data_IF_752582700487
#
_entry.id   IF_752582700487
#
_cell.length_a   1.000
_cell.length_b   1.000
_cell.length_c   1.000
_cell.angle_alpha   90.00
_cell.angle_beta   90.00
_cell.angle_gamma   90.00
#
_symmetry.space_group_name_H-M   'P 1'
#
loop_
_entity.id
_entity.type
_entity.pdbx_description
1 polymer ?
#
# COMPACT_ATOMS: atom_id res chain seq x y z
N UNK A 1 -5.93 -5.42 -11.17
CA UNK A 1 -6.08 -6.42 -12.74
C UNK A 1 -7.25 -7.16 -12.38
N UNK A 2 -7.92 -7.48 -13.66
CA UNK A 2 -9.51 -8.50 -13.63
C UNK A 2 -8.71 -9.71 -13.86
N UNK A 3 -7.20 -9.96 -13.70
CA UNK A 3 -6.95 -11.65 -14.03
C UNK A 3 -6.11 -11.88 -12.50
N UNK A 4 -5.88 -12.72 -12.13
CA UNK A 4 -5.20 -13.58 -11.37
C UNK A 4 -4.09 -13.35 -11.09
N UNK A 5 -2.69 -12.87 -10.40
CA UNK A 5 -1.29 -13.12 -11.06
C UNK A 5 -1.21 -14.37 -10.70
N UNK A 6 0.36 -14.49 -11.47
CA UNK A 6 0.59 -15.88 -11.44
C UNK A 6 0.69 -16.50 -10.39
N UNK A 7 0.84 -16.20 -9.40
CA UNK A 7 0.86 -16.59 -7.68
C UNK A 7 -0.57 -16.71 -7.34
N UNK A 8 -1.78 -16.65 -7.61
CA UNK A 8 -3.21 -16.23 -7.59
C UNK A 8 -3.70 -15.27 -6.94
N UNK A 9 -3.32 -14.34 -6.49
CA UNK A 9 -2.90 -12.99 -6.43
C UNK A 9 -4.40 -12.20 -7.10
N UNK A 10 -4.99 -11.47 -6.18
CA UNK A 10 -6.48 -10.64 -7.05
C UNK A 10 -6.55 -9.47 -6.32
N UNK A 11 -6.10 -9.02 -5.21
CA UNK A 11 -5.80 -7.80 -4.29
C UNK A 11 -4.48 -6.87 -4.15
N UNK A 12 -4.95 -5.46 -4.45
CA UNK A 12 -3.73 -4.55 -4.35
C UNK A 12 -4.08 -4.16 -3.14
N UNK A 13 -3.19 -4.22 -1.88
CA UNK A 13 -3.53 -3.71 -0.96
C UNK A 13 -2.06 -2.42 -0.95
N UNK A 14 -2.47 -0.97 -1.13
CA UNK A 14 -1.15 -0.06 -0.82
C UNK A 14 -1.16 0.76 0.30
N UNK A 15 0.27 1.17 0.99
CA UNK A 15 0.42 1.47 2.12
C UNK A 15 1.03 2.48 1.99
N UNK A 16 1.25 3.86 2.03
CA UNK A 16 1.71 5.27 2.15
C UNK A 16 2.32 5.39 3.58
N UNK A 17 3.58 5.83 3.75
CA UNK A 17 4.19 6.77 4.86
C UNK A 17 3.42 8.31 4.58
N UNK A 18 3.24 8.86 5.49
CA UNK A 18 2.49 10.29 4.79
C UNK A 18 3.68 11.11 4.87
N UNK A 19 4.67 11.40 5.74
CA UNK A 19 5.77 12.20 5.70
C UNK A 19 6.93 11.79 4.51
N UNK A 20 7.74 10.96 4.01
CA UNK A 20 8.32 10.33 3.12
C UNK A 20 7.57 9.79 1.35
N UNK A 21 6.41 9.97 1.39
CA UNK A 21 5.62 9.33 0.33
C UNK A 21 5.64 7.81 0.15
N UNK A 22 6.90 7.60 1.33
CA UNK A 22 7.50 5.90 0.60
C UNK A 22 5.98 4.89 0.66
N UNK A 23 5.98 3.93 -0.41
CA UNK A 23 5.03 3.39 -0.77
C UNK A 23 5.35 1.92 -0.86
N UNK A 24 4.40 1.16 0.20
CA UNK A 24 4.72 -0.20 0.25
C UNK A 24 3.12 -0.84 -0.88
N UNK A 25 3.26 -1.74 -1.37
CA UNK A 25 2.17 -2.83 -2.32
C UNK A 25 2.41 -4.29 -1.58
N UNK A 26 1.26 -4.47 -1.11
CA UNK A 26 1.23 -5.88 -0.50
C UNK A 26 -0.26 -6.30 -1.12
N UNK A 27 0.31 -8.16 -1.63
CA UNK A 27 -0.85 -8.51 -2.40
C UNK A 27 -1.58 -9.91 -2.22
N UNK A 28 -3.05 -9.55 -1.21
CA UNK A 28 -3.49 -10.66 -1.02
C UNK A 28 -4.32 -11.40 -2.04
N UNK A 29 -4.75 -12.63 -1.67
CA UNK A 29 -5.57 -13.14 -2.76
C UNK A 29 -7.10 -13.60 -2.44
N UNK A 30 -7.60 -12.70 -1.36
CA UNK A 30 -9.16 -12.69 -1.20
C UNK A 30 -9.10 -11.23 -0.44
N UNK A 31 -10.53 -10.48 -0.17
CA UNK A 31 -10.43 -9.46 0.73
C UNK A 31 -10.21 -9.32 2.35
N UNK A 32 -10.71 -10.97 2.41
CA UNK A 32 -11.00 -11.31 3.84
C UNK A 32 -9.26 -11.96 4.68
N UNK A 33 -8.30 -12.08 3.62
CA UNK A 33 -7.04 -11.84 4.27
C UNK A 33 -6.20 -10.48 4.17
N UNK A 34 -6.84 -9.86 4.28
CA UNK A 34 -6.52 -8.09 4.46
C UNK A 34 -6.22 -7.69 5.84
N UNK A 35 -6.98 -8.47 7.07
CA UNK A 35 -6.48 -7.86 8.53
C UNK A 35 -5.24 -8.64 8.63
N UNK A 36 -5.18 -10.08 7.85
CA UNK A 36 -3.74 -10.78 8.65
C UNK A 36 -2.60 -10.00 7.98
N UNK A 37 -2.96 -9.77 6.39
CA UNK A 37 -1.65 -9.04 6.13
C UNK A 37 -1.23 -7.47 6.86
N UNK A 38 -2.25 -6.95 6.94
CA UNK A 38 -2.31 -5.59 7.91
C UNK A 38 -1.74 -6.09 9.27
N UNK A 39 -1.98 -7.06 10.06
CA UNK A 39 -1.01 -7.02 11.43
C UNK A 39 0.50 -7.28 10.91
N UNK A 40 0.81 -8.13 10.28
CA UNK A 40 2.11 -8.40 9.94
C UNK A 40 2.57 -7.28 9.80
N UNK A 41 2.27 -6.56 8.58
CA UNK A 41 3.19 -5.10 7.97
C UNK A 41 3.91 -4.18 8.95
N UNK A 42 2.64 -3.94 10.48
CA UNK A 42 3.38 -3.39 11.10
C UNK A 42 4.58 -3.48 11.87
N UNK A 43 4.36 -4.69 12.23
CA UNK A 43 5.70 -5.92 13.15
C UNK A 43 6.39 -5.53 12.22
N UNK A 44 6.27 -6.13 10.84
CA UNK A 44 7.73 -5.99 10.14
C UNK A 44 8.57 -4.57 9.70
N UNK A 45 7.54 -3.37 9.62
CA UNK A 45 8.13 -2.02 8.85
C UNK A 45 9.00 -1.67 10.53
N UNK A 46 8.19 -1.51 11.57
CA UNK A 46 8.68 -1.03 12.60
C UNK A 46 10.51 -1.96 13.18
N UNK A 47 10.14 -3.21 12.76
CA UNK A 47 12.06 -4.21 13.10
C UNK A 47 13.06 -3.29 11.67
N UNK A 48 12.60 -3.51 10.17
CA UNK A 48 13.06 -2.80 9.33
C UNK A 48 13.61 -1.23 9.50
N UNK A 49 12.41 -0.58 10.04
CA UNK A 49 12.95 1.27 10.08
C UNK A 49 13.59 1.00 11.75
N UNK A 50 13.37 0.52 12.53
CA UNK A 50 14.08 0.75 14.00
C UNK A 50 12.77 1.93 14.44
N UNK A 51 11.86 1.96 14.35
CA UNK A 51 10.95 2.72 14.76
C UNK A 51 9.28 2.49 14.87
N UNK A 52 8.89 2.92 15.83
CA UNK A 52 7.25 2.92 15.94
C UNK A 52 6.15 3.74 15.12
N UNK A 53 5.63 2.28 14.89
CA UNK A 53 4.33 3.36 13.80
C UNK A 53 3.37 3.39 14.72
N UNK A 54 3.01 4.78 14.84
CA UNK A 54 2.36 5.22 16.14
C UNK A 54 0.24 5.40 15.20
N UNK A 55 0.80 5.79 14.17
CA UNK A 55 -0.97 6.03 13.66
C UNK A 55 -0.82 5.33 12.33
N UNK A 56 -2.02 4.63 12.13
CA UNK A 56 -2.86 3.99 10.75
C UNK A 56 -3.65 4.64 10.39
N UNK A 57 -4.05 5.40 8.94
CA UNK A 57 -5.34 6.15 8.80
C UNK A 57 -5.73 4.82 7.65
N UNK A 58 -7.00 4.28 7.33
CA UNK A 58 -7.37 3.56 6.95
C UNK A 58 -8.92 4.41 6.27
N UNK A 59 -9.11 4.01 5.35
CA UNK A 59 -10.99 4.09 4.63
C UNK A 59 -11.91 3.24 5.42
N UNK A 60 -12.92 3.86 5.55
CA UNK A 60 -13.91 2.71 6.47
C UNK A 60 -14.66 1.82 5.77
N UNK A 61 -13.59 0.95 5.05
CA UNK A 61 -13.78 0.07 4.45
C UNK A 61 -14.24 -1.28 5.23
N UNK A 62 -15.04 -2.11 5.49
CA UNK A 62 -15.30 -3.45 6.29
C UNK A 62 -14.17 -4.45 6.15
N UNK A 63 -13.23 -4.42 5.63
CA UNK A 63 -11.87 -5.42 5.99
C UNK A 63 -11.31 -4.23 6.61
N UNK A 64 -11.44 -3.07 6.97
CA UNK A 64 -10.40 -2.35 8.58
C UNK A 64 -11.28 -2.02 9.39
N UNK A 65 -12.42 -2.26 9.40
CA UNK A 65 -13.51 -2.16 10.47
C UNK A 65 -14.19 -3.42 10.88
N UNK A 66 -12.99 -3.82 11.89
CA UNK A 66 -13.17 -4.98 12.17
C UNK A 66 -12.92 -5.24 13.87
N UNK A 67 -13.32 -6.18 14.68
CA UNK A 67 -12.90 -6.00 16.02
C UNK A 67 -11.12 -6.24 16.49
N UNK A 68 -11.42 -7.29 15.29
CA UNK A 68 -9.98 -8.53 15.48
C UNK A 68 -8.72 -7.47 15.26
N UNK A 69 -8.98 -6.29 14.39
CA UNK A 69 -8.11 -5.23 14.08
C UNK A 69 -7.76 -4.19 14.98
N UNK A 70 -8.84 -3.80 15.44
CA UNK A 70 -8.83 -2.59 16.66
C UNK A 70 -8.07 -3.50 17.70
N UNK A 71 -8.55 -4.36 17.79
CA UNK A 71 -7.91 -5.29 19.23
C UNK A 71 -6.31 -5.26 18.97
N UNK A 72 -6.35 -5.55 18.15
CA UNK A 72 -4.43 -5.79 17.51
C UNK A 72 -3.74 -3.91 17.29
N UNK A 73 -4.47 -3.20 16.75
CA UNK A 73 -3.79 -1.79 16.77
C UNK A 73 -3.39 -1.55 18.84
N UNK A 74 -5.14 -1.94 19.16
CA UNK A 74 -4.52 -1.38 20.61
C UNK A 74 -3.77 -1.70 21.25
N UNK A 75 -3.48 -3.16 20.87
CA UNK A 75 -2.60 -3.86 22.23
C UNK A 75 -1.06 -3.88 21.66
N UNK A 76 -0.50 -3.44 20.34
CA UNK A 76 0.35 -2.55 19.87
C UNK A 76 0.75 -1.38 19.94
N UNK A 77 -0.64 -0.32 20.33
CA UNK A 77 -0.25 1.07 21.06
C UNK A 77 -0.82 1.74 19.69
N UNK A 78 -1.14 1.49 18.71
CA UNK A 78 -0.98 1.96 17.56
C UNK A 78 -2.37 2.62 17.28
N UNK A 79 -2.66 3.92 17.36
CA UNK A 79 -4.09 4.60 17.02
C UNK A 79 -4.28 4.19 15.46
N UNK A 80 -5.51 3.70 15.42
CA UNK A 80 -6.32 3.34 14.50
C UNK A 80 -6.69 4.47 13.97
N UNK A 81 -6.86 5.40 13.10
CA UNK A 81 -7.42 6.39 12.22
C UNK A 81 -8.58 6.51 11.10
N UNK A 82 -9.83 6.53 11.07
CA UNK A 82 -10.75 6.17 9.90
C UNK A 82 -11.11 7.54 9.02
N UNK A 83 -10.96 7.62 7.75
CA UNK A 83 -11.34 8.67 6.88
C UNK A 83 -12.83 9.11 7.47
N UNK A 84 -13.41 10.34 7.58
CA UNK A 84 -14.69 10.21 7.54
C UNK A 84 -15.63 10.13 6.43
N UNK A 85 -17.34 9.46 6.43
CA UNK A 85 -17.72 9.21 5.28
C UNK A 85 -17.81 10.85 4.35
N UNK A 86 -17.49 10.63 3.36
CA UNK A 86 -17.64 11.75 2.32
C UNK A 86 -16.47 13.36 2.21
N UNK A 87 -15.13 12.58 2.79
CA UNK A 87 -14.34 13.32 2.82
C UNK A 87 -12.83 12.67 2.01
N UNK A 88 -13.71 12.52 0.45
CA UNK A 88 -12.46 11.62 -0.31
C UNK A 88 -11.04 12.14 -0.33
N UNK A 89 -10.61 13.14 -0.09
CA UNK A 89 -9.06 13.86 0.01
C UNK A 89 -8.87 13.47 0.98
N UNK A 90 -8.95 13.31 2.04
CA UNK A 90 -7.86 12.61 3.29
C UNK A 90 -7.02 11.33 2.78
N UNK A 91 -8.11 10.40 1.79
CA UNK A 91 -7.17 9.30 1.01
C UNK A 91 -6.53 9.37 -0.31
N UNK A 92 -7.08 10.68 -0.66
CA UNK A 92 -6.92 11.07 -1.90
C UNK A 92 -5.34 10.77 -2.59
N UNK A 93 -4.63 10.86 -1.70
CA UNK A 93 -3.06 10.32 -2.07
C UNK A 93 -3.09 9.10 -2.45
N UNK A 94 -3.55 7.99 -1.42
CA UNK A 94 -3.39 6.81 -1.36
C UNK A 94 -3.97 6.19 -2.92
N UNK A 95 -5.48 6.90 -3.33
CA UNK A 95 -6.17 6.82 -4.46
C UNK A 95 -5.85 6.99 -5.29
N UNK A 96 -4.79 8.10 -5.13
CA UNK A 96 -3.88 8.09 -6.77
C UNK A 96 -2.57 7.89 -7.05
N UNK A 97 -1.99 7.39 -5.76
CA UNK A 97 -0.69 6.59 -5.96
C UNK A 97 -1.20 4.64 -6.39
N UNK A 98 -2.25 4.50 -6.32
CA UNK A 98 -2.81 3.13 -6.30
C UNK A 98 -3.12 3.37 -7.82
N UNK A 99 -3.62 4.74 -8.47
CA UNK A 99 -4.47 4.67 -10.22
C UNK A 99 -2.48 4.96 -10.86
N UNK A 100 -1.73 5.37 -10.56
CA UNK A 100 -0.58 5.73 -10.85
C UNK A 100 0.27 4.01 -10.89
N UNK A 101 0.40 3.19 -10.23
CA UNK A 101 1.31 2.03 -10.24
C UNK A 101 0.53 1.15 -10.79
N UNK A 102 -0.71 0.96 -11.03
CA UNK A 102 -1.71 0.17 -12.15
C UNK A 102 -1.64 0.65 -13.20
N UNK A 103 -1.30 1.77 -13.50
CA UNK A 103 -1.48 2.53 -14.62
C UNK A 103 0.25 2.31 -15.60
N UNK A 104 1.07 2.89 -14.43
CA UNK A 104 2.61 2.73 -14.91
C UNK A 104 2.70 1.25 -15.02
N UNK A 105 2.30 -0.02 -14.59
CA UNK A 105 2.08 -1.27 -14.29
C UNK A 105 1.81 -2.15 -15.73
N UNK A 106 0.75 -1.70 -16.40
CA UNK A 106 0.20 -1.96 -17.35
C UNK A 106 1.13 -1.20 -18.69
N UNK A 107 1.38 -0.36 -18.63
CA UNK A 107 2.67 0.24 -19.38
C UNK A 107 3.83 -0.51 -19.58
N UNK A 108 4.26 -0.86 -18.79
CA UNK A 108 5.09 -2.22 -18.14
C UNK A 108 5.44 -3.16 -18.96
N UNK A 109 4.01 -4.26 -18.99
CA UNK A 109 3.87 -5.08 -19.03
C UNK A 109 4.09 -5.00 -20.78
N UNK A 110 3.21 -3.69 -21.23
CA UNK A 110 2.74 -3.82 -22.72
C UNK A 110 4.30 -3.19 -23.55
N UNK A 111 5.17 -2.83 -22.59
CA UNK A 111 6.55 -2.32 -23.37
C UNK A 111 6.89 -3.25 -23.42
N UNK A 112 7.29 -4.33 -22.58
CA UNK A 112 8.06 -5.69 -22.54
C UNK A 112 7.38 -6.87 -23.12
N UNK A 113 5.97 -6.93 -23.65
CA UNK A 113 5.06 -8.10 -23.91
C UNK A 113 5.37 -9.10 -23.03
N UNK A 114 4.68 -8.77 -21.75
CA UNK A 114 4.52 -9.79 -20.90
C UNK A 114 3.04 -9.80 -20.79
N UNK A 115 2.60 -11.10 -20.40
CA UNK A 115 1.60 -11.29 -20.54
C UNK A 115 0.89 -10.65 -19.14
N UNK A 116 -0.35 -10.06 -18.95
CA UNK A 116 -1.20 -9.43 -17.76
C UNK A 116 -0.75 -10.28 -16.60
N UNK A 117 -0.79 -11.89 -16.15
CA UNK A 117 -0.98 -12.62 -15.17
C UNK A 117 0.47 -12.16 -14.11
N UNK A 118 1.58 -10.70 -15.05
CA UNK A 118 2.88 -10.69 -14.25
C UNK A 118 2.13 -9.09 -13.73
N UNK A 119 1.14 -9.34 -13.56
CA UNK A 119 1.25 -7.79 -13.03
C UNK A 119 1.18 -7.16 -11.32
N UNK A 120 1.12 -8.61 -10.36
CA UNK A 120 1.93 -8.33 -8.74
C UNK A 120 3.08 -8.02 -9.19
N UNK A 121 3.56 -8.57 -9.98
CA UNK A 121 5.35 -8.45 -10.16
C UNK A 121 5.40 -7.39 -10.76
N UNK A 122 4.79 -6.66 -11.94
CA UNK A 122 4.98 -5.50 -12.79
C UNK A 122 4.56 -4.29 -11.61
N UNK A 123 3.89 -4.22 -10.41
CA UNK A 123 3.55 -3.27 -9.71
C UNK A 123 4.50 -3.18 -8.55
N UNK A 124 4.77 -4.28 -8.03
CA UNK A 124 5.91 -4.30 -6.87
C UNK A 124 7.19 -3.73 -7.46
N UNK A 125 7.75 -4.08 -9.33
CA UNK A 125 8.61 -3.50 -9.56
C UNK A 125 8.18 -1.64 -9.76
N UNK A 126 7.30 -1.39 -10.49
CA UNK A 126 7.34 0.17 -10.44
C UNK A 126 7.04 0.71 -9.07
N UNK A 127 6.27 0.62 -7.94
CA UNK A 127 6.35 0.35 -6.99
C UNK A 127 8.37 1.17 -6.24
N UNK A 128 8.73 -0.08 -6.46
CA UNK A 128 10.57 -0.47 -6.17
C UNK A 128 11.19 0.73 -6.72
N UNK A 129 10.61 1.16 -8.28
CA UNK A 129 11.43 1.97 -9.05
C UNK A 129 11.08 3.82 -8.30
N UNK A 130 9.74 3.76 -8.62
CA UNK A 130 9.22 5.19 -7.90
C UNK A 130 9.55 5.54 -6.47
N UNK A 131 9.66 4.81 -5.42
CA UNK A 131 10.28 5.27 -4.40
C UNK A 131 11.98 5.41 -4.20
N UNK A 132 12.59 5.20 -5.85
CA UNK A 132 13.77 5.39 -5.94
C UNK A 132 14.39 6.61 -7.03
N UNK A 133 13.41 7.27 -7.92
CA UNK A 133 13.82 7.85 -8.86
C UNK A 133 12.67 8.82 -8.93
N UNK A 134 11.52 9.04 -7.92
CA UNK A 134 10.49 10.23 -8.12
C UNK A 134 10.99 11.16 -6.88
N UNK A 135 11.51 12.20 -7.40
CA UNK A 135 11.75 13.41 -6.27
C UNK A 135 10.66 14.09 -5.92
N UNK A 136 10.15 14.33 -4.53
CA UNK A 136 9.03 14.37 -3.89
C UNK A 136 9.72 15.89 -3.47
N UNK A 137 9.32 17.04 -4.35
CA UNK A 137 9.30 18.38 -4.04
C UNK A 137 9.89 19.24 -3.02
N UNK A 138 9.12 18.89 -1.96
CA UNK A 138 8.61 19.19 -0.60
C UNK A 138 10.44 19.13 0.13
N UNK A 139 10.63 18.19 -0.14
CA UNK A 139 12.12 17.32 0.27
C UNK A 139 13.36 17.50 -0.47
N UNK A 140 13.15 17.53 -1.83
CA UNK A 140 14.40 17.87 -2.52
C UNK A 140 15.26 16.40 -2.82
N UNK A 141 14.09 15.44 -2.26
CA UNK A 141 14.80 13.81 -2.48
C UNK A 141 13.73 12.88 -2.96
N UNK A 142 14.24 11.88 -2.75
CA UNK A 142 13.36 10.50 -3.39
C UNK A 142 12.61 9.88 -2.14
N UNK A 143 11.97 9.27 -2.00
CA UNK A 143 11.10 8.75 -0.86
C UNK A 143 11.85 7.64 -0.14
N UNK A 144 13.10 6.98 -1.22
CA UNK A 144 13.74 6.16 -0.18
C UNK A 144 14.79 6.66 0.76
N UNK A 145 15.16 8.12 0.25
CA UNK A 145 16.20 8.90 0.91
C UNK A 145 16.22 9.96 1.80
N UNK A 146 14.34 9.91 2.10
CA UNK A 146 13.86 10.84 2.94
C UNK A 146 13.70 10.18 4.13
#
# INVERSE_FOLDING_TARGET
MRVASINGKKYILVIVDDYSRYTWTLFPRSKDETPEVLKEFPTMIQRNLQAPVITIHTDRGTKFLNKTLNAFFKEEGIEHQTSTAQTPEQSGFVKRQNRTLVEAARTMLSASQLHLFFWAKAIATVCYTQNRSIIILTHGKTPYHI
#
